data_IF_506346638131
#
_entry.id   IF_506346638131
#
_cell.length_a   1.000
_cell.length_b   1.000
_cell.length_c   1.000
_cell.angle_alpha   90.00
_cell.angle_beta   90.00
_cell.angle_gamma   90.00
#
_symmetry.space_group_name_H-M   'P 1'
#
loop_
_entity.id
_entity.type
_entity.pdbx_description
1 polymer ?
#
# COMPACT_ATOMS: atom_id res chain seq x y z
N UNK A 1 27.03 15.13 -14.65
CA UNK A 1 26.98 13.45 -14.82
C UNK A 1 25.95 13.66 -15.79
N UNK A 2 25.45 12.97 -17.01
CA UNK A 2 24.51 12.84 -17.90
C UNK A 2 23.29 11.86 -17.62
N UNK A 3 21.89 12.41 -17.61
CA UNK A 3 21.09 11.78 -17.93
C UNK A 3 20.75 10.22 -18.01
N UNK A 4 22.29 9.51 -18.84
CA UNK A 4 22.32 8.45 -19.46
C UNK A 4 22.66 7.27 -18.74
N UNK A 5 22.77 6.93 -17.24
CA UNK A 5 23.57 6.00 -16.58
C UNK A 5 22.66 5.44 -15.49
N UNK A 6 21.12 5.65 -15.17
CA UNK A 6 20.58 5.48 -14.93
C UNK A 6 19.55 3.65 -15.51
N UNK A 7 20.06 3.70 -16.76
CA UNK A 7 19.10 2.19 -16.83
C UNK A 7 20.02 1.07 -17.30
N UNK A 8 21.37 1.44 -17.30
CA UNK A 8 21.75 0.03 -17.62
C UNK A 8 22.76 -0.74 -15.99
N UNK A 9 22.09 -0.32 -14.59
CA UNK A 9 22.08 -0.90 -13.93
C UNK A 9 20.66 -1.89 -13.13
N UNK A 10 20.22 -2.96 -14.10
CA UNK A 10 19.28 -3.98 -13.79
C UNK A 10 19.61 -5.10 -14.46
N UNK A 11 20.95 -4.94 -15.40
CA UNK A 11 20.69 -6.39 -16.34
C UNK A 11 22.00 -7.54 -15.41
N UNK A 12 22.21 -7.67 -14.01
CA UNK A 12 23.11 -8.58 -14.03
C UNK A 12 21.98 -9.48 -12.79
N UNK A 13 21.02 -10.44 -12.90
CA UNK A 13 21.00 -11.64 -12.64
C UNK A 13 19.48 -12.00 -13.00
N UNK A 14 19.61 -12.69 -14.68
CA UNK A 14 18.66 -13.28 -15.09
C UNK A 14 19.29 -14.66 -15.41
N UNK A 15 18.87 -15.81 -15.05
CA UNK A 15 18.22 -17.14 -15.98
C UNK A 15 16.82 -17.04 -16.91
N UNK A 16 16.96 -16.71 -17.48
CA UNK A 16 15.51 -15.85 -18.31
C UNK A 16 14.56 -17.39 -17.93
N UNK A 17 13.33 -17.00 -16.96
CA UNK A 17 12.16 -17.92 -17.30
C UNK A 17 11.15 -16.78 -18.14
N UNK A 18 10.45 -17.75 -19.33
CA UNK A 18 9.74 -16.49 -20.03
C UNK A 18 8.81 -16.59 -19.36
N UNK A 19 8.44 -14.74 -19.10
CA UNK A 19 7.49 -14.38 -18.73
C UNK A 19 6.07 -14.73 -19.52
N UNK A 20 5.12 -15.61 -19.30
CA UNK A 20 3.48 -16.41 -19.89
C UNK A 20 3.22 -14.36 -20.17
N UNK A 21 2.24 -14.30 -21.39
CA UNK A 21 1.70 -12.68 -21.81
C UNK A 21 0.72 -13.34 -21.02
N UNK A 22 0.20 -12.04 -20.93
CA UNK A 22 -1.60 -11.73 -20.01
C UNK A 22 -2.43 -12.79 -20.81
N UNK A 23 -2.50 -12.54 -21.88
CA UNK A 23 -3.91 -13.91 -22.41
C UNK A 23 -3.22 -15.27 -22.13
N UNK A 24 -2.03 -15.30 -22.06
CA UNK A 24 -1.92 -16.97 -21.73
C UNK A 24 -2.39 -17.50 -20.58
N UNK A 25 -1.96 -16.27 -18.88
CA UNK A 25 -2.35 -16.52 -18.23
C UNK A 25 -3.87 -16.55 -18.06
N UNK A 26 -4.30 -15.57 -18.50
CA UNK A 26 -5.52 -15.94 -18.10
C UNK A 26 -6.49 -17.07 -19.22
N UNK A 27 -5.66 -17.51 -20.23
CA UNK A 27 -6.39 -18.39 -20.94
C UNK A 27 -6.02 -19.82 -20.10
N UNK A 28 -5.02 -19.86 -19.26
CA UNK A 28 -4.35 -20.88 -18.07
C UNK A 28 -5.81 -20.84 -17.23
N UNK A 29 -6.13 -19.76 -16.63
CA UNK A 29 -7.44 -20.21 -16.14
C UNK A 29 -8.80 -19.82 -16.04
N UNK A 30 -9.14 -19.76 -17.61
CA UNK A 30 -10.34 -19.80 -18.73
C UNK A 30 -10.93 -18.63 -18.38
N UNK A 31 -10.10 -17.96 -18.12
CA UNK A 31 -10.56 -16.07 -18.71
C UNK A 31 -10.27 -15.37 -19.51
N UNK A 32 -10.79 -14.15 -20.04
CA UNK A 32 -10.61 -13.16 -21.20
C UNK A 32 -10.04 -11.72 -20.47
N UNK A 33 -9.81 -11.28 -21.10
CA UNK A 33 -9.25 -10.18 -20.92
C UNK A 33 -10.76 -9.15 -20.57
N UNK A 34 -11.78 -9.17 -21.51
CA UNK A 34 -13.54 -8.82 -21.33
C UNK A 34 -13.65 -8.94 -19.73
N UNK A 35 -13.29 -10.45 -19.35
CA UNK A 35 -13.96 -10.63 -18.23
C UNK A 35 -13.18 -9.77 -17.02
N UNK A 36 -11.80 -9.48 -17.42
CA UNK A 36 -10.86 -8.89 -16.71
C UNK A 36 -11.58 -7.61 -16.70
N UNK A 37 -12.02 -6.90 -17.46
CA UNK A 37 -12.52 -5.41 -17.35
C UNK A 37 -13.76 -5.34 -16.91
N UNK A 38 -14.59 -6.77 -16.76
CA UNK A 38 -15.76 -6.69 -16.96
C UNK A 38 -15.94 -6.33 -15.19
N UNK A 39 -14.96 -7.07 -14.40
CA UNK A 39 -14.71 -7.86 -12.96
C UNK A 39 -14.43 -6.00 -12.84
N UNK A 40 -13.27 -5.53 -13.12
CA UNK A 40 -13.13 -4.32 -12.40
C UNK A 40 -14.10 -3.10 -12.48
N UNK A 41 -14.73 -3.27 -13.83
CA UNK A 41 -15.74 -2.08 -14.05
C UNK A 41 -17.16 -1.91 -13.76
N UNK A 42 -17.39 -3.51 -13.20
CA UNK A 42 -18.76 -3.57 -12.50
C UNK A 42 -19.35 -2.30 -11.36
N UNK A 43 -20.60 -2.68 -11.36
CA UNK A 43 -21.18 -1.40 -10.44
C UNK A 43 -20.87 -1.99 -8.76
N UNK A 44 -20.38 -1.20 -8.19
CA UNK A 44 -20.13 -1.37 -6.87
C UNK A 44 -21.56 -1.80 -5.80
N UNK A 45 -21.29 -2.80 -5.18
CA UNK A 45 -22.14 -3.28 -3.79
C UNK A 45 -22.62 -1.60 -3.22
N UNK A 46 -24.22 -2.03 -3.35
CA UNK A 46 -24.66 -0.90 -2.58
C UNK A 46 -24.23 -1.17 -1.53
N UNK A 47 -23.82 0.41 -0.59
CA UNK A 47 -23.18 0.46 1.12
C UNK A 47 -22.54 1.19 1.36
N UNK A 48 -21.83 1.11 2.75
CA UNK A 48 -20.56 2.02 2.53
C UNK A 48 -19.58 2.26 1.93
N UNK A 49 -19.07 3.63 1.97
CA UNK A 49 -17.37 3.46 1.46
C UNK A 49 -16.38 2.62 1.88
N UNK A 50 -15.98 2.17 2.85
CA UNK A 50 -15.30 0.83 3.80
C UNK A 50 -15.66 -0.17 2.92
N UNK A 51 -17.20 -0.28 2.66
CA UNK A 51 -17.59 -2.04 2.06
C UNK A 51 -17.47 -2.31 0.47
N UNK A 52 -17.56 -1.02 0.17
CA UNK A 52 -17.60 -0.48 -1.58
C UNK A 52 -15.62 -0.79 -2.05
N UNK A 53 -14.88 -0.52 -0.81
CA UNK A 53 -13.36 -0.31 -1.04
C UNK A 53 -12.69 -1.70 -0.72
N UNK A 54 -13.32 -2.80 -0.05
CA UNK A 54 -12.96 -3.79 0.54
C UNK A 54 -13.51 -5.09 -1.05
N UNK A 55 -14.70 -4.46 -1.52
CA UNK A 55 -14.88 -5.44 -2.88
C UNK A 55 -14.24 -4.73 -3.51
N UNK A 56 -13.75 -3.60 -3.98
CA UNK A 56 -13.06 -3.42 -5.32
C UNK A 56 -11.41 -4.40 -5.37
N UNK A 57 -11.22 -3.93 -3.67
CA UNK A 57 -9.56 -5.01 -3.50
C UNK A 57 -10.07 -6.05 -3.53
N UNK A 58 -10.65 -6.68 -3.37
CA UNK A 58 -11.14 -8.52 -3.54
C UNK A 58 -11.19 -8.24 -4.84
N UNK A 59 -12.03 -7.72 -6.01
CA UNK A 59 -11.69 -7.86 -7.29
C UNK A 59 -10.90 -7.78 -8.23
N UNK A 60 -9.97 -6.35 -7.71
CA UNK A 60 -8.56 -5.87 -7.99
C UNK A 60 -7.81 -7.27 -7.96
N UNK A 61 -7.69 -8.54 -7.02
CA UNK A 61 -7.03 -9.75 -6.66
C UNK A 61 -7.66 -10.57 -7.53
N UNK A 62 -9.10 -10.82 -7.92
CA UNK A 62 -9.80 -11.70 -8.02
C UNK A 62 -9.35 -12.66 -9.76
N UNK A 63 -8.36 -12.28 -10.30
CA UNK A 63 -7.26 -12.82 -10.83
C UNK A 63 -6.18 -13.52 -10.73
N UNK A 64 -6.02 -12.77 -9.56
CA UNK A 64 -4.42 -13.65 -8.22
C UNK A 64 -3.36 -12.20 -8.92
N UNK A 65 -2.19 -12.77 -8.07
CA UNK A 65 -1.22 -10.98 -7.81
C UNK A 65 -0.70 -10.65 -9.14
N UNK A 66 -0.69 -12.16 -9.82
CA UNK A 66 0.03 -11.57 -10.97
C UNK A 66 -0.53 -10.41 -12.10
N UNK A 67 -1.94 -10.51 -11.95
CA UNK A 67 -2.67 -9.62 -13.00
C UNK A 67 -2.92 -8.65 -12.51
N UNK A 68 -3.07 -8.17 -10.59
CA UNK A 68 -2.94 -7.47 -10.26
C UNK A 68 -2.05 -6.57 -10.33
N UNK A 69 -0.46 -7.10 -10.24
CA UNK A 69 0.49 -6.09 -9.85
C UNK A 69 0.45 -5.90 -11.86
N UNK A 70 0.45 -6.44 -12.63
CA UNK A 70 -0.01 -5.74 -14.04
C UNK A 70 -0.50 -4.08 -14.24
N UNK A 71 -2.06 -4.71 -13.82
CA UNK A 71 -2.85 -3.73 -13.40
C UNK A 71 -2.60 -2.10 -12.45
N UNK A 72 -1.67 -2.78 -11.35
CA UNK A 72 -1.34 -1.48 -10.67
C UNK A 72 -0.33 -1.04 -12.10
N UNK A 73 0.80 -1.52 -12.54
CA UNK A 73 1.75 -1.00 -13.06
C UNK A 73 1.09 0.15 -14.41
N UNK A 74 -0.23 -0.35 -15.20
CA UNK A 74 -0.93 0.24 -16.03
C UNK A 74 -1.72 1.80 -15.38
N UNK A 75 -1.83 1.32 -14.26
CA UNK A 75 -2.38 2.36 -13.25
C UNK A 75 -1.12 3.31 -12.82
N UNK A 76 -0.16 3.00 -12.54
CA UNK A 76 0.83 3.78 -11.79
C UNK A 76 1.13 4.60 -13.27
N UNK A 77 1.78 4.04 -14.23
CA UNK A 77 1.83 4.46 -15.67
C UNK A 77 0.86 5.43 -16.07
N UNK A 78 -0.34 5.46 -16.13
CA UNK A 78 -1.85 6.57 -15.77
C UNK A 78 -1.45 8.04 -15.74
N UNK A 79 -0.71 7.50 -14.22
CA UNK A 79 -1.25 8.32 -13.27
C UNK A 79 0.15 9.18 -13.45
N UNK A 80 1.16 8.23 -13.18
CA UNK A 80 2.73 9.42 -13.58
C UNK A 80 2.33 9.88 -14.22
N UNK A 81 2.30 9.55 -15.90
CA UNK A 81 2.29 10.14 -17.33
C UNK A 81 0.93 11.07 -17.21
N UNK A 82 0.49 11.03 -16.55
CA UNK A 82 -1.07 12.15 -16.93
C UNK A 82 -1.63 11.27 -18.27
N UNK A 83 -1.83 10.19 -18.30
CA UNK A 83 -2.33 9.24 -19.54
C UNK A 83 -3.04 8.74 -19.35
N UNK A 84 -4.72 9.78 -18.43
CA UNK A 84 -5.72 9.32 -18.18
C UNK A 84 -6.77 10.50 -18.15
N UNK A 85 -8.33 10.58 -18.20
CA UNK A 85 -8.84 11.51 -18.66
C UNK A 85 -10.03 11.39 -16.82
N UNK A 86 -10.15 13.06 -16.45
CA UNK A 86 -11.12 12.81 -15.70
C UNK A 86 -13.05 13.40 -16.28
N UNK A 87 -13.69 12.31 -16.92
CA UNK A 87 -15.09 13.22 -17.47
C UNK A 87 -16.11 13.73 -16.39
N UNK A 88 -16.11 15.39 -16.89
CA UNK A 88 -17.02 16.16 -16.24
C UNK A 88 -18.54 15.71 -16.32
N UNK A 89 -19.64 16.05 -15.43
CA UNK A 89 -19.87 16.11 -14.30
C UNK A 89 -19.32 14.74 -13.17
N UNK A 90 -19.48 13.42 -13.77
CA UNK A 90 -19.30 12.58 -12.76
C UNK A 90 -18.48 12.27 -12.52
N UNK A 91 -17.00 12.53 -12.40
CA UNK A 91 -15.85 12.48 -11.77
C UNK A 91 -15.37 10.66 -12.61
N UNK A 92 -15.45 10.59 -13.36
CA UNK A 92 -15.31 9.56 -13.49
C UNK A 92 -13.43 9.06 -14.01
N UNK A 93 -12.70 8.67 -14.19
CA UNK A 93 -11.05 8.63 -14.53
C UNK A 93 -10.67 7.55 -15.15
N UNK A 94 -10.73 7.57 -16.42
CA UNK A 94 -10.47 6.33 -17.26
C UNK A 94 -9.07 6.20 -17.70
N UNK A 95 -9.04 5.06 -17.28
CA UNK A 95 -7.54 4.18 -17.51
C UNK A 95 -7.26 3.42 -18.41
N UNK A 96 -6.46 3.86 -19.32
CA UNK A 96 -5.98 3.09 -20.59
C UNK A 96 -5.28 1.75 -20.04
N UNK A 97 -5.98 0.83 -20.55
CA UNK A 97 -5.44 -0.85 -20.65
C UNK A 97 -4.51 -1.41 -21.72
N UNK A 98 -3.25 -0.85 -21.49
CA UNK A 98 -2.43 -1.36 -23.06
C UNK A 98 -2.24 -3.01 -22.62
N UNK A 99 -2.59 -3.92 -23.58
CA UNK A 99 -2.25 -5.06 -22.88
C UNK A 99 -0.65 -5.95 -23.89
N UNK A 100 -0.43 -5.18 -24.70
CA UNK A 100 1.36 -5.10 -25.60
C UNK A 100 2.29 -4.64 -24.45
N UNK A 101 3.16 -5.43 -23.74
CA UNK A 101 3.95 -4.95 -23.15
C UNK A 101 5.15 -5.88 -24.32
N UNK A 102 6.28 -5.31 -24.77
CA UNK A 102 7.33 -6.27 -25.81
C UNK A 102 7.80 -7.80 -24.81
N UNK A 103 7.54 -8.62 -25.21
CA UNK A 103 7.30 -10.06 -24.91
C UNK A 103 9.13 -10.15 -24.59
N UNK A 104 8.84 -10.91 -23.19
CA UNK A 104 10.00 -11.17 -22.12
C UNK A 104 10.86 -10.10 -21.44
N UNK A 105 10.16 -8.87 -21.52
CA UNK A 105 11.09 -7.95 -20.51
C UNK A 105 10.67 -7.66 -19.25
N UNK A 106 9.44 -7.41 -18.91
CA UNK A 106 8.99 -7.75 -17.70
C UNK A 106 7.79 -8.55 -16.74
N UNK A 107 8.70 -8.86 -15.50
CA UNK A 107 8.19 -9.86 -14.38
C UNK A 107 7.18 -8.84 -13.45
N UNK A 108 5.75 -8.62 -14.12
CA UNK A 108 5.57 -7.50 -12.79
C UNK A 108 5.28 -7.87 -11.19
N UNK A 109 5.42 -9.41 -11.39
CA UNK A 109 5.38 -9.16 -9.77
C UNK A 109 6.69 -9.76 -8.94
N UNK A 110 7.72 -9.31 -9.77
CA UNK A 110 8.84 -8.83 -9.38
C UNK A 110 9.10 -7.08 -9.20
N UNK A 111 8.43 -6.50 -9.95
CA UNK A 111 8.72 -4.87 -10.02
C UNK A 111 7.85 -4.89 -8.98
N UNK A 112 6.30 -5.27 -9.13
CA UNK A 112 5.13 -4.63 -7.99
C UNK A 112 4.57 -5.87 -7.18
N UNK A 113 5.41 -6.62 -6.21
CA UNK A 113 5.22 -7.75 -5.53
C UNK A 113 4.52 -6.98 -4.55
N UNK A 114 3.14 -8.31 -4.35
CA UNK A 114 2.57 -7.41 -3.09
C UNK A 114 2.56 -8.07 -1.62
N UNK A 115 3.55 -8.88 -1.53
CA UNK A 115 3.80 -8.90 0.16
C UNK A 115 4.75 -6.97 0.52
N UNK A 116 4.95 -5.98 -0.09
CA UNK A 116 5.53 -4.93 -0.62
C UNK A 116 4.26 -3.90 0.35
N UNK A 117 4.55 -3.75 1.78
CA UNK A 117 3.43 -2.77 2.51
C UNK A 117 3.46 -1.56 1.98
N UNK A 118 4.20 -0.98 1.17
CA UNK A 118 4.28 0.28 0.17
C UNK A 118 3.60 0.42 -0.81
N UNK A 119 3.69 -0.46 -1.40
CA UNK A 119 2.92 -0.41 -2.79
C UNK A 119 1.15 -0.84 -2.39
N UNK A 120 1.08 -2.10 -1.42
CA UNK A 120 -0.72 -2.30 -0.62
C UNK A 120 -1.11 -1.38 -0.13
N UNK A 121 -0.30 0.13 0.63
CA UNK A 121 -0.51 1.34 1.08
C UNK A 121 -1.05 2.72 -0.11
N UNK A 122 0.20 2.10 -1.17
CA UNK A 122 -0.63 3.06 -2.61
C UNK A 122 -1.60 2.79 -2.93
N UNK A 123 -1.98 1.35 -3.47
CA UNK A 123 -2.86 1.00 -3.69
C UNK A 123 -4.21 1.67 -3.00
N UNK A 124 -4.51 1.22 -1.76
CA UNK A 124 -5.71 1.89 -1.32
C UNK A 124 -5.71 2.66 -1.13
N UNK A 125 -5.16 3.80 -1.11
CA UNK A 125 -5.01 5.53 -1.35
C UNK A 125 -5.25 6.10 -2.58
N UNK A 126 -4.40 5.33 -3.71
CA UNK A 126 -5.19 6.19 -4.68
C UNK A 126 -6.83 5.08 -5.09
N UNK A 127 -6.90 4.36 -4.69
CA UNK A 127 -8.73 4.09 -4.56
C UNK A 127 -9.20 4.75 -3.89
N UNK A 128 -9.03 5.21 -2.46
CA UNK A 128 -9.80 5.95 -2.40
C UNK A 128 -10.17 7.12 -2.02
N UNK A 129 -8.65 7.83 -3.07
CA UNK A 129 -8.47 9.26 -3.18
C UNK A 129 -9.70 9.67 -4.37
N UNK A 130 -9.67 10.61 -3.90
CA UNK A 130 -10.94 11.74 -4.94
C UNK A 130 -10.76 12.10 -6.32
N UNK A 131 -11.70 12.21 -7.34
CA UNK A 131 -11.16 12.28 -8.65
C UNK A 131 -10.77 13.45 -8.89
N UNK A 132 -9.44 13.94 -8.52
CA UNK A 132 -9.13 14.93 -8.75
C UNK A 132 -7.22 14.69 -8.69
N UNK A 133 -6.30 15.35 -10.02
CA UNK A 133 -5.47 15.03 -10.15
C UNK A 133 -4.19 15.02 -9.60
N UNK A 134 -4.21 16.64 -8.54
CA UNK A 134 -3.13 17.01 -7.56
C UNK A 134 -3.09 15.45 -6.44
N UNK A 135 -4.69 15.16 -5.96
CA UNK A 135 -4.47 14.27 -4.48
C UNK A 135 -4.35 12.65 -5.23
N UNK A 136 -4.92 12.43 -6.55
CA UNK A 136 -4.34 11.21 -7.03
C UNK A 136 -2.43 10.88 -7.19
N UNK A 137 -2.13 12.44 -7.58
CA UNK A 137 -0.68 11.83 -7.72
C UNK A 137 -0.06 11.74 -6.44
N UNK A 138 -0.57 12.89 -5.43
CA UNK A 138 0.19 12.41 -3.92
C UNK A 138 -0.15 11.18 -3.53
N UNK A 139 -1.43 10.81 -3.96
CA UNK A 139 -1.41 9.49 -3.03
C UNK A 139 -0.83 8.28 -3.45
N UNK A 140 -0.37 8.36 -5.06
CA UNK A 140 0.64 7.57 -5.99
C UNK A 140 2.02 7.87 -5.30
N UNK A 141 2.37 8.94 -5.15
CA UNK A 141 3.37 9.30 -4.73
C UNK A 141 3.90 9.46 -3.49
N UNK A 142 3.21 9.30 -2.28
CA UNK A 142 3.48 8.96 -1.08
C UNK A 142 4.56 8.00 -0.16
N UNK A 143 4.43 7.18 -1.18
CA UNK A 143 5.03 5.31 -0.39
C UNK A 143 5.80 5.49 -1.59
N UNK A 144 6.16 6.00 -3.13
CA UNK A 144 7.04 5.54 -3.98
C UNK A 144 8.59 6.40 -3.97
N UNK A 145 9.79 5.57 -4.39
CA UNK A 145 11.04 6.18 -4.35
C UNK A 145 11.06 6.37 -5.52
N UNK A 146 10.46 6.00 -6.76
CA UNK A 146 10.81 6.92 -8.08
C UNK A 146 10.45 8.09 -8.17
N UNK A 147 9.05 8.72 -7.54
CA UNK A 147 8.22 9.72 -7.39
C UNK A 147 8.71 10.78 -6.14
N UNK A 148 9.88 10.08 -5.76
CA UNK A 148 10.50 11.31 -4.55
C UNK A 148 9.83 11.06 -3.30
N UNK A 149 8.67 10.28 -2.92
CA UNK A 149 7.83 10.36 -1.61
C UNK A 149 8.22 9.69 -0.80
N UNK A 150 9.46 9.01 -0.75
CA UNK A 150 9.80 8.24 0.84
C UNK A 150 10.12 9.26 1.61
N UNK A 151 10.39 9.53 3.13
CA UNK A 151 10.85 9.75 3.57
C UNK A 151 11.77 10.07 4.07
N UNK A 152 12.59 11.61 4.20
CA UNK A 152 14.21 11.82 4.23
C UNK A 152 14.71 12.15 5.83
N UNK A 153 15.51 12.50 6.12
CA UNK A 153 16.21 12.27 7.21
C UNK A 153 15.85 14.50 7.66
N UNK A 154 16.29 15.03 6.68
CA UNK A 154 15.58 16.16 6.12
C UNK A 154 14.29 16.64 7.27
N UNK A 155 12.90 16.26 6.32
CA UNK A 155 11.65 15.58 6.65
C UNK A 155 11.89 15.32 7.92
N UNK A 156 12.44 14.31 8.42
CA UNK A 156 12.16 13.96 10.09
C UNK A 156 12.71 14.65 10.63
N UNK A 157 13.85 15.65 11.01
CA UNK A 157 14.13 16.25 11.63
C UNK A 157 13.46 17.90 11.74
N UNK A 158 12.78 18.15 10.70
CA UNK A 158 11.81 19.55 10.47
C UNK A 158 10.50 19.37 10.76
N UNK A 159 9.77 18.29 10.68
CA UNK A 159 8.46 17.66 11.01
C UNK A 159 8.53 16.69 12.23
N UNK A 160 7.46 17.02 13.14
CA UNK A 160 7.51 16.22 14.23
C UNK A 160 6.79 14.82 13.98
N UNK A 161 6.83 13.76 14.81
CA UNK A 161 6.39 12.80 14.26
C UNK A 161 4.97 12.63 14.27
N UNK A 162 3.79 12.40 13.50
CA UNK A 162 2.58 12.43 13.89
C UNK A 162 2.27 11.93 14.94
N UNK A 163 0.65 11.71 15.16
CA UNK A 163 -0.45 10.85 16.53
C UNK A 163 -1.23 9.93 15.55
N UNK A 164 -1.15 8.75 15.31
CA UNK A 164 -2.00 7.84 15.04
C UNK A 164 -3.42 8.03 16.08
N UNK A 165 -3.08 8.51 17.22
CA UNK A 165 -4.12 8.87 18.39
C UNK A 165 -4.82 9.57 17.79
N UNK A 166 -4.59 10.44 17.68
CA UNK A 166 -5.08 11.82 17.57
C UNK A 166 -5.57 11.87 15.82
N UNK A 167 -5.16 11.47 15.00
CA UNK A 167 -6.09 11.36 13.39
C UNK A 167 -6.96 10.76 13.99
N UNK A 168 -6.84 9.20 14.64
CA UNK A 168 -7.83 8.07 14.42
C UNK A 168 -9.24 8.68 15.35
N UNK A 169 -9.00 9.46 16.50
CA UNK A 169 -9.85 10.26 17.07
C UNK A 169 -11.09 11.46 16.46
N UNK A 170 -10.09 12.01 15.33
CA UNK A 170 -10.81 13.00 14.76
C UNK A 170 -11.70 12.44 13.38
N UNK A 171 -11.18 11.18 12.99
CA UNK A 171 -11.65 10.16 12.08
C UNK A 171 -12.61 9.64 12.53
N UNK A 172 -12.76 9.01 13.97
CA UNK A 172 -14.18 8.31 14.49
C UNK A 172 -15.11 9.52 15.11
N UNK A 173 -14.65 10.46 15.38
CA UNK A 173 -15.66 11.41 15.46
C UNK A 173 -16.27 11.75 14.09
N UNK A 174 -15.39 12.34 13.44
CA UNK A 174 -16.17 12.51 11.68
C UNK A 174 -17.43 11.15 11.49
N UNK A 175 -16.87 9.99 11.85
CA UNK A 175 -17.93 8.89 10.82
C UNK A 175 -19.24 9.00 12.35
N UNK A 176 -18.76 8.93 13.39
CA UNK A 176 -19.83 9.11 14.38
C UNK A 176 -21.05 9.77 14.42
N UNK A 177 -20.63 11.40 13.72
CA UNK A 177 -21.35 12.70 13.77
C UNK A 177 -21.84 12.68 12.59
N UNK A 178 -21.07 12.74 11.78
CA UNK A 178 -21.34 13.61 10.58
C UNK A 178 -21.06 12.34 8.82
N UNK A 179 -21.27 10.59 9.63
CA UNK A 179 -21.36 10.16 8.95
C UNK A 179 -20.47 9.73 7.60
N UNK A 180 -19.00 10.59 7.95
CA UNK A 180 -18.11 10.16 7.12
C UNK A 180 -17.31 9.75 7.01
N UNK A 181 -16.55 9.10 5.93
CA UNK A 181 -15.51 7.89 5.39
C UNK A 181 -14.32 8.83 5.77
N UNK A 182 -13.17 8.41 6.50
CA UNK A 182 -11.84 8.97 6.31
C UNK A 182 -10.92 7.57 5.96
N UNK A 183 -9.70 7.83 5.24
CA UNK A 183 -8.90 6.94 4.77
C UNK A 183 -7.53 7.11 5.47
N UNK A 184 -7.16 6.99 6.02
CA UNK A 184 -5.63 7.25 6.06
C UNK A 184 -4.02 6.28 5.75
N UNK A 185 -3.48 6.85 5.19
CA UNK A 185 -2.08 5.75 4.95
C UNK A 185 -0.77 6.40 6.21
N UNK A 186 -0.89 5.56 7.09
CA UNK A 186 0.12 5.35 7.75
C UNK A 186 1.93 4.48 7.31
N UNK A 187 2.78 5.73 8.27
CA UNK A 187 3.84 5.14 7.03
C UNK A 187 4.54 5.32 8.85
N UNK A 188 5.05 4.04 9.19
CA UNK A 188 6.17 3.72 10.31
C UNK A 188 7.52 4.26 9.56
N UNK A 189 8.21 4.81 10.18
CA UNK A 189 9.60 5.30 9.63
C UNK A 189 10.59 5.00 10.68
N UNK A 190 11.74 4.00 10.40
CA UNK A 190 12.86 3.78 11.47
C UNK A 190 14.06 4.99 11.16
N UNK A 191 13.72 5.91 11.68
CA UNK A 191 14.59 7.48 11.83
C UNK A 191 15.96 7.15 11.86
N UNK A 192 15.94 6.02 12.53
CA UNK A 192 17.69 5.69 13.22
C UNK A 192 18.60 5.63 11.73
N UNK A 193 17.54 4.28 11.27
CA UNK A 193 18.64 4.04 9.47
C UNK A 193 19.12 5.13 8.89
N UNK A 194 18.21 6.01 8.75
CA UNK A 194 19.21 7.33 7.99
C UNK A 194 19.95 8.01 8.57
N UNK A 195 20.06 7.88 10.17
CA UNK A 195 21.29 8.38 10.61
C UNK A 195 22.70 7.29 10.64
N UNK A 196 22.29 6.35 10.46
CA UNK A 196 23.15 5.28 9.98
C UNK A 196 24.44 5.21 8.61
N UNK A 197 23.68 5.84 7.71
CA UNK A 197 24.65 6.35 6.39
C UNK A 197 24.66 5.46 5.80
N UNK A 198 26.33 5.11 5.34
CA UNK A 198 26.94 3.90 5.09
C UNK A 198 26.81 2.84 5.71
N UNK A 199 26.78 2.91 6.69
CA UNK A 199 26.58 1.44 7.19
C UNK A 199 24.59 0.95 7.71
N UNK A 200 23.88 1.52 6.99
CA UNK A 200 22.54 0.97 7.12
C UNK A 200 22.26 -0.26 6.49
N UNK A 201 23.59 -0.36 5.51
CA UNK A 201 23.41 -1.76 4.78
C UNK A 201 23.52 -3.40 5.34
N UNK A 202 24.05 -2.83 6.78
CA UNK A 202 24.35 -3.36 8.05
C UNK A 202 23.28 -4.12 8.93
N UNK A 203 22.06 -3.42 9.00
CA UNK A 203 21.44 -3.51 9.81
C UNK A 203 19.73 -3.67 8.53
N UNK A 204 18.83 -4.67 9.41
CA UNK A 204 17.42 -4.33 8.91
C UNK A 204 16.31 -3.25 9.98
N UNK A 205 15.30 -2.83 8.97
CA UNK A 205 14.61 -1.60 9.18
C UNK A 205 13.14 -2.54 9.55
N UNK A 206 12.86 -1.75 11.37
CA UNK A 206 11.49 -1.99 11.52
C UNK A 206 10.11 -1.47 10.23
N UNK A 207 10.83 -0.35 9.76
CA UNK A 207 10.17 0.56 9.15
C UNK A 207 8.72 -0.07 7.77
N UNK A 208 7.11 -0.07 8.08
CA UNK A 208 6.15 -0.88 8.32
C UNK A 208 5.14 0.49 7.19
N UNK A 209 4.22 -0.17 6.27
CA UNK A 209 3.19 1.30 6.11
C UNK A 209 2.05 0.25 5.34
N UNK A 210 1.09 0.84 6.51
CA UNK A 210 -0.51 0.06 6.32
C UNK A 210 -1.63 1.17 6.16
N UNK A 211 -2.89 1.25 5.54
CA UNK A 211 -4.15 1.48 5.75
C UNK A 211 -4.95 1.54 6.79
N UNK A 212 -5.12 2.42 7.33
CA UNK A 212 -6.54 2.40 8.21
C UNK A 212 -8.01 3.12 7.90
N UNK A 213 -9.02 2.55 7.09
CA UNK A 213 -10.16 2.97 6.76
C UNK A 213 -11.05 3.31 8.37
N UNK A 214 -12.06 4.47 8.49
CA UNK A 214 -12.64 5.11 9.67
C UNK A 214 -13.93 5.55 8.75
N UNK A 215 -15.13 4.63 9.33
CA UNK A 215 -16.52 4.86 8.52
C UNK A 215 -17.42 4.76 9.40
N UNK A 216 -19.20 5.25 9.17
CA UNK A 216 -20.08 5.04 10.21
C UNK A 216 -19.88 3.48 11.01
N UNK A 217 -19.68 2.61 9.37
CA UNK A 217 -19.77 0.73 10.07
C UNK A 217 -19.02 0.51 10.55
N UNK A 218 -17.53 1.24 11.05
CA UNK A 218 -16.61 0.89 11.95
C UNK A 218 -15.25 1.21 10.92
N UNK A 219 -13.99 -0.01 11.56
CA UNK A 219 -12.67 0.18 11.38
C UNK A 219 -12.16 -1.29 10.24
N UNK A 220 -11.35 -0.50 8.98
CA UNK A 220 -10.95 -1.55 8.38
C UNK A 220 -9.27 -1.45 8.37
N UNK A 221 -8.29 -2.10 8.00
CA UNK A 221 -7.42 -2.22 8.31
C UNK A 221 -6.57 -3.16 7.36
N UNK A 222 -6.18 -2.51 6.15
CA UNK A 222 -5.29 -3.05 4.99
C UNK A 222 -3.97 -3.54 5.12
N UNK A 223 -2.95 -4.23 5.16
CA UNK A 223 -1.91 -4.21 5.40
C UNK A 223 -1.20 -5.48 4.23
N UNK A 224 -0.02 -5.51 4.16
CA UNK A 224 1.00 -6.01 3.49
C UNK A 224 2.51 -5.80 4.33
N UNK A 225 3.12 -6.94 4.88
CA UNK A 225 4.63 -6.65 5.42
C UNK A 225 5.62 -6.11 4.40
N UNK A 226 6.42 -7.18 3.99
CA UNK A 226 7.76 -7.32 3.39
C UNK A 226 8.09 -8.60 2.46
N UNK A 227 9.36 -8.30 2.12
CA UNK A 227 9.61 -9.46 1.46
C UNK A 227 9.41 -10.91 2.15
N UNK A 228 9.46 -10.59 3.59
CA UNK A 228 9.78 -12.51 4.37
C UNK A 228 7.73 -12.35 5.01
N UNK A 229 7.12 -11.53 4.78
CA UNK A 229 5.59 -11.43 5.59
C UNK A 229 4.93 -11.97 4.27
N UNK A 230 3.44 -11.64 4.80
CA UNK A 230 2.25 -11.98 3.88
C UNK A 230 2.18 -10.78 2.89
N UNK A 231 1.34 -11.26 1.72
CA UNK A 231 0.63 -10.02 0.62
C UNK A 231 -0.74 -9.57 0.88
N UNK A 232 -0.85 -8.95 0.39
CA UNK A 232 -2.44 -8.19 0.31
C UNK A 232 -3.34 -8.96 0.39
N UNK A 233 -3.48 -9.52 -0.59
CA UNK A 233 -4.30 -10.20 -0.98
C UNK A 233 -4.77 -11.29 0.14
N UNK A 234 -3.58 -11.72 0.46
CA UNK A 234 -3.65 -12.98 1.46
C UNK A 234 -4.16 -12.25 2.60
N UNK A 235 -3.84 -11.13 3.05
CA UNK A 235 -4.17 -10.41 4.33
C UNK A 235 -6.30 -10.18 4.26
N UNK A 236 -6.24 -9.83 3.02
CA UNK A 236 -8.19 -9.79 2.93
C UNK A 236 -8.38 -11.40 2.84
N UNK A 237 -8.02 -12.55 2.53
CA UNK A 237 -8.63 -13.87 2.37
C UNK A 237 -8.96 -14.05 3.37
N UNK A 238 -7.26 -14.11 4.13
CA UNK A 238 -7.52 -14.45 5.46
C UNK A 238 -8.41 -13.95 6.37
N UNK A 239 -9.27 -12.88 6.15
CA UNK A 239 -9.65 -12.13 7.08
C UNK A 239 -9.12 -10.63 8.33
N UNK A 240 -8.28 -10.93 7.50
CA UNK A 240 -7.09 -9.93 8.47
C UNK A 240 -7.51 -8.53 8.58
N UNK A 241 -8.46 -8.52 7.53
CA UNK A 241 -9.04 -6.93 6.93
C UNK A 241 -10.29 -6.72 7.21
N UNK A 242 -11.26 -7.72 7.58
CA UNK A 242 -12.17 -7.65 8.22
C UNK A 242 -13.01 -5.65 8.96
N UNK A 243 -13.83 -6.12 8.46
CA UNK A 243 -14.72 -4.88 9.44
C UNK A 243 -14.48 -5.24 11.03
N UNK A 244 -14.34 -4.05 11.52
CA UNK A 244 -13.61 -4.26 13.33
C UNK A 244 -14.67 -2.93 14.03
N UNK A 245 -14.91 -3.70 15.30
CA UNK A 245 -15.68 -2.94 16.47
C UNK A 245 -14.77 -1.74 16.14
N UNK A 246 -15.06 -1.03 17.12
CA UNK A 246 -14.38 0.26 18.08
C UNK A 246 -13.86 0.25 19.12
N UNK A 247 -13.68 -1.04 19.79
CA UNK A 247 -12.90 -1.37 20.82
C UNK A 247 -11.54 -1.93 20.40
N UNK A 248 -11.87 -3.24 19.08
CA UNK A 248 -10.89 -3.34 18.50
C UNK A 248 -9.79 -2.41 17.72
N UNK A 249 -10.49 -1.63 17.36
CA UNK A 249 -9.79 -0.54 16.49
C UNK A 249 -9.07 0.77 17.21
N UNK A 250 -9.40 0.76 18.82
CA UNK A 250 -8.76 1.47 19.56
C UNK A 250 -7.80 0.81 20.62
N UNK A 251 -8.14 -0.29 20.51
CA UNK A 251 -7.13 -1.43 20.91
C UNK A 251 -5.78 -1.53 20.23
N UNK A 252 -6.08 -1.36 18.71
CA UNK A 252 -5.03 -1.14 17.78
C UNK A 252 -4.49 0.17 18.01
N UNK A 253 -4.79 0.93 18.26
CA UNK A 253 -4.36 2.45 17.87
C UNK A 253 -3.41 2.64 19.18
N UNK A 254 -4.36 1.91 20.19
CA UNK A 254 -3.45 2.25 21.41
C UNK A 254 -2.25 1.29 21.60
N UNK A 255 -2.14 0.14 20.48
CA UNK A 255 -0.95 -0.46 21.06
C UNK A 255 -0.14 -0.06 20.10
N UNK A 256 -0.64 0.80 18.69
CA UNK A 256 1.11 1.45 17.71
C UNK A 256 1.45 2.43 18.88
N UNK A 257 0.29 3.32 19.32
CA UNK A 257 0.77 4.45 20.28
C UNK A 257 1.77 4.27 21.13
N UNK A 258 1.24 2.78 21.77
CA UNK A 258 2.62 2.60 22.70
C UNK A 258 3.89 1.74 22.42
N UNK A 259 3.54 0.87 20.76
CA UNK A 259 5.39 0.58 20.31
C UNK A 259 5.79 1.90 19.80
N UNK A 260 5.33 2.92 18.96
CA UNK A 260 5.93 4.08 18.81
C UNK A 260 6.57 5.01 19.84
N UNK A 261 5.79 4.80 21.25
CA UNK A 261 6.06 5.06 22.42
C UNK A 261 7.94 4.75 22.90
N UNK A 262 8.38 3.33 22.80
CA UNK A 262 9.26 3.19 23.28
C UNK A 262 10.51 3.72 22.87
N UNK A 263 11.32 3.16 23.54
CA UNK A 263 12.62 4.21 23.46
C UNK A 263 13.92 2.94 23.53
N UNK A 264 14.87 3.73 23.06
CA UNK A 264 16.29 2.69 23.18
C UNK A 264 16.71 1.57 22.22
N UNK A 265 16.99 0.08 22.34
CA UNK A 265 17.00 -0.87 21.37
C UNK A 265 16.16 -1.36 21.57
N UNK A 266 15.74 -2.66 20.44
CA UNK A 266 15.03 -3.33 19.77
C UNK A 266 14.77 -4.32 20.70
N UNK A 267 13.96 -4.60 22.09
CA UNK A 267 13.82 -5.40 22.58
C UNK A 267 12.51 -6.05 22.83
N UNK A 268 11.89 -7.52 23.91
CA UNK A 268 11.07 -8.36 23.57
C UNK A 268 9.30 -7.79 23.49
N UNK A 269 9.79 -6.49 24.83
CA UNK A 269 8.46 -5.96 24.52
C UNK A 269 8.04 -5.28 22.76
N UNK A 270 8.85 -4.50 22.28
CA UNK A 270 8.79 -3.95 21.01
C UNK A 270 8.20 -5.18 19.67
N UNK A 271 9.16 -5.94 20.11
CA UNK A 271 8.87 -7.40 19.41
C UNK A 271 7.32 -7.84 19.37
N UNK A 272 6.85 -8.06 20.74
CA UNK A 272 5.48 -8.33 21.55
C UNK A 272 4.27 -7.39 20.83
N UNK A 273 4.70 -6.26 20.06
CA UNK A 273 3.83 -5.35 19.91
C UNK A 273 3.67 -5.34 18.80
N UNK A 274 4.95 -5.34 18.13
CA UNK A 274 4.84 -4.89 16.58
C UNK A 274 4.57 -6.30 15.84
N UNK A 275 4.62 -7.47 16.74
CA UNK A 275 3.86 -8.94 16.07
C UNK A 275 2.36 -9.18 16.50
N UNK A 276 2.29 -8.60 17.48
CA UNK A 276 0.44 -7.86 17.77
C UNK A 276 -0.18 -7.17 16.54
N UNK A 277 0.71 -6.21 16.18
CA UNK A 277 0.06 -5.22 15.33
C UNK A 277 0.03 -5.87 13.56
N UNK A 278 1.50 -5.97 13.46
CA UNK A 278 1.59 -6.36 11.55
C UNK A 278 1.79 -7.90 11.31
N UNK A 279 1.40 -9.23 12.87
CA UNK A 279 1.69 -10.72 12.27
C UNK A 279 3.28 -10.90 12.26
N UNK A 280 4.11 -10.13 12.15
CA UNK A 280 5.66 -10.50 12.16
C UNK A 280 6.55 -10.52 13.19
N UNK A 281 6.87 -11.23 13.37
CA UNK A 281 8.03 -11.81 14.60
C UNK A 281 9.49 -11.36 13.96
N UNK A 282 9.71 -10.09 14.59
CA UNK A 282 11.05 -9.64 13.99
C UNK A 282 12.10 -10.17 14.31
N UNK A 283 12.05 -10.86 16.06
CA UNK A 283 13.40 -11.13 16.45
C UNK A 283 13.81 -12.87 16.07
N UNK A 284 12.33 -13.42 15.68
CA UNK A 284 12.97 -15.04 14.47
C UNK A 284 13.31 -14.24 12.90
N UNK A 285 12.86 -13.35 12.80
CA UNK A 285 13.37 -12.95 11.21
C UNK A 285 15.12 -12.47 11.50
N UNK A 286 15.19 -11.72 12.59
CA UNK A 286 16.87 -10.54 12.19
C UNK A 286 17.63 -11.48 13.53
N UNK A 287 17.23 -12.68 14.38
CA UNK A 287 17.89 -13.43 15.47
C UNK A 287 19.08 -14.34 14.78
N UNK A 288 19.97 -15.19 15.85
CA UNK A 288 21.32 -15.58 15.39
C UNK A 288 20.55 -16.49 14.02
N UNK A 289 19.59 -17.31 14.00
CA UNK A 289 19.40 -17.97 12.69
C UNK A 289 18.57 -17.49 11.82
N UNK A 290 18.30 -16.17 11.93
CA UNK A 290 17.48 -15.29 11.27
C UNK A 290 17.93 -15.13 9.60
N UNK A 291 16.79 -14.85 8.86
CA UNK A 291 17.04 -14.98 7.63
C UNK A 291 17.75 -13.29 7.26
N UNK A 292 17.60 -12.20 7.85
CA UNK A 292 17.64 -11.18 8.03
C UNK A 292 19.05 -10.42 8.92
N UNK A 293 19.59 -9.27 8.45
CA UNK A 293 20.13 -8.77 9.57
C UNK A 293 19.89 -8.66 10.86
N UNK A 294 20.86 -8.32 11.25
CA UNK A 294 20.36 -7.67 13.01
C UNK A 294 19.32 -6.33 12.63
N UNK A 295 18.30 -5.85 13.78
CA UNK A 295 17.77 -4.52 13.68
C UNK A 295 18.36 -3.60 13.99
N UNK A 296 18.32 -2.25 13.40
CA UNK A 296 18.78 -1.25 13.86
C UNK A 296 19.20 -0.83 15.39
N UNK A 297 20.42 -0.12 15.67
CA UNK A 297 20.70 -0.49 17.20
C UNK A 297 19.45 0.42 18.22
N UNK A 298 18.70 1.60 17.15
CA UNK A 298 18.41 2.41 18.01
C UNK A 298 17.09 2.21 17.32
N UNK A 299 15.68 2.04 17.97
CA UNK A 299 14.98 1.89 17.96
C UNK A 299 14.23 3.16 17.76
N UNK A 300 13.91 3.77 17.16
CA UNK A 300 13.58 5.49 16.85
C UNK A 300 12.54 5.70 15.68
N UNK A 301 11.19 4.95 16.25
CA UNK A 301 10.00 5.28 15.15
C UNK A 301 9.51 7.04 15.21
N UNK A 302 9.62 7.08 13.48
CA UNK A 302 8.98 8.50 13.17
C UNK A 302 7.97 8.29 12.36
N UNK A 303 6.19 8.44 12.75
CA UNK A 303 4.97 8.29 12.25
C UNK A 303 4.77 9.33 11.22
N UNK A 304 4.50 8.93 9.78
CA UNK A 304 3.47 9.88 8.93
C UNK A 304 2.12 9.55 8.91
N UNK A 305 1.51 10.46 8.08
CA UNK A 305 -0.23 9.74 8.18
C UNK A 305 -0.37 10.96 6.81
N UNK A 306 -0.73 10.52 5.73
CA UNK A 306 -1.91 10.89 5.02
C UNK A 306 -3.02 10.63 4.89
N UNK A 307 -3.73 11.53 4.89
CA UNK A 307 -5.23 11.39 4.95
C UNK A 307 -6.07 11.74 3.60
N UNK A 308 -7.07 10.81 3.56
CA UNK A 308 -8.60 11.06 2.20
C UNK A 308 -9.52 11.72 3.30
N UNK A 309 -10.40 12.51 3.60
CA UNK A 309 -11.34 13.04 4.29
C UNK A 309 -12.67 12.52 3.23
N UNK A 310 -13.96 12.17 3.84
CA UNK A 310 -15.35 12.33 3.19
C UNK A 310 -15.09 11.38 1.73
N UNK A 311 -14.35 10.33 2.04
CA UNK A 311 -14.03 9.39 1.16
C UNK A 311 -15.53 8.59 0.70
N UNK A 312 -15.82 8.48 -0.75
CA UNK A 312 -17.57 8.49 -0.87
C UNK A 312 -17.65 6.74 -1.67
N UNK A 313 -18.35 6.25 -2.06
CA UNK A 313 -18.43 5.00 -3.05
C UNK A 313 -18.09 6.01 -4.50
N UNK A 314 -18.17 6.92 -5.24
CA UNK A 314 -18.16 7.70 -6.15
C UNK A 314 -16.51 7.40 -6.33
N UNK A 315 -15.44 8.06 -5.44
CA UNK A 315 -14.36 7.92 -5.16
C UNK A 315 -13.73 6.46 -5.33
N UNK A 316 -13.89 5.69 -5.20
CA UNK A 316 -13.60 4.02 -5.02
C UNK A 316 -14.07 3.19 -6.34
N UNK A 317 -14.22 4.27 -7.02
CA UNK A 317 -15.35 3.57 -8.15
C UNK A 317 -15.30 4.11 -9.15
N UNK A 318 -14.57 5.15 -9.14
CA UNK A 318 -14.49 6.56 -10.07
C UNK A 318 -13.70 6.01 -11.26
N UNK A 319 -12.28 5.21 -11.29
CA UNK A 319 -11.26 4.19 -12.23
C UNK A 319 -12.73 3.41 -13.45
N UNK A 320 -12.59 3.74 -14.37
CA UNK A 320 -12.92 3.11 -15.92
C UNK A 320 -11.85 2.37 -16.49
N UNK A 321 -11.58 1.17 -16.62
CA UNK A 321 -10.91 0.64 -16.93
C UNK A 321 -10.73 0.34 -18.86
N UNK A 322 -10.21 0.91 -19.96
CA UNK A 322 -10.56 0.58 -21.33
C UNK A 322 -9.68 0.00 -21.86
N UNK A 323 -10.02 -1.34 -22.91
CA UNK A 323 -8.76 -1.49 -23.20
C UNK A 323 -8.88 -0.72 -24.46
N UNK A 324 -7.53 -0.50 -25.03
CA UNK A 324 -6.62 0.42 -26.09
C UNK A 324 -5.21 -0.47 -26.89
#
# INVERSE_FOLDING_TARGET
>A
MSISSAIDMISHFFQSQSGTQLPDQLRSQGKTVQDLIGILNSPPPTGTPLAALADKLERFFALGPHVASMIFCRLQCALAGSEYTIEKPDGRVRVPLRLADPPGVVDYSVQFPWNSCKLATTLVLVLGAPADDEILHEALKYQSRSLGGLPTLEMMRQTPSASLGLAFQRAKAAALREEKTTLMGVGLVDAHIFELSWRAHQYFSFAHSFCIGVGPDGVRIWQAWGKHGYRLDVNIADGHARLRTWDEAEQFVGDFDKLVSIKGSWNAKCNKLYKKLFLVDINQLCGPNGLERPVTPKFQPWVRIMTHENVTCGDINKFLWELT
#
